data_IF_872304007804
#
_entry.id   IF_872304007804
#
_cell.length_a   1.000
_cell.length_b   1.000
_cell.length_c   1.000
_cell.angle_alpha   90.00
_cell.angle_beta   90.00
_cell.angle_gamma   90.00
#
_symmetry.space_group_name_H-M   'P 1'
#
loop_
_entity.id
_entity.type
_entity.pdbx_description
1 polymer ?
#
# COMPACT_ATOMS: atom_id res chain seq x y z
N UNK A 1 -14.51 -5.27 17.94
CA UNK A 1 -13.61 -5.94 17.18
C UNK A 1 -13.32 -5.87 16.02
N UNK A 2 -14.25 -6.56 15.31
CA UNK A 2 -14.34 -6.42 13.88
C UNK A 2 -14.19 -5.63 12.92
N UNK A 3 -15.19 -4.37 13.45
CA UNK A 3 -15.32 -3.43 13.01
C UNK A 3 -13.95 -2.40 12.72
N UNK A 4 -13.47 -2.14 14.12
CA UNK A 4 -12.25 -1.81 13.96
C UNK A 4 -11.02 -2.11 12.87
N UNK A 5 -11.04 -3.52 13.63
CA UNK A 5 -10.01 -4.16 12.07
C UNK A 5 -10.18 -4.42 10.83
N UNK A 6 -11.31 -4.54 9.99
CA UNK A 6 -11.88 -3.63 8.73
C UNK A 6 -11.58 -2.08 8.67
N UNK A 7 -11.96 -1.32 9.86
CA UNK A 7 -11.70 0.46 9.28
C UNK A 7 -9.90 0.16 8.99
N UNK A 8 -9.60 0.07 9.83
CA UNK A 8 -7.99 -0.40 9.93
C UNK A 8 -7.26 -0.93 8.44
N UNK A 9 -8.18 -2.35 8.02
CA UNK A 9 -7.59 -2.77 6.72
C UNK A 9 -7.61 -1.95 5.78
N UNK A 10 -9.06 -1.02 5.61
CA UNK A 10 -9.14 -0.13 4.69
C UNK A 10 -8.62 0.71 4.50
N UNK A 11 -7.85 1.36 5.78
CA UNK A 11 -7.16 2.18 5.52
C UNK A 11 -5.73 2.21 5.58
N UNK A 12 -5.07 1.18 5.34
CA UNK A 12 -4.18 0.45 5.15
C UNK A 12 -3.99 0.26 3.74
N UNK A 13 -5.10 -0.21 3.06
CA UNK A 13 -5.21 -0.71 1.94
C UNK A 13 -5.17 0.36 1.08
N UNK A 14 -6.07 1.65 1.36
CA UNK A 14 -6.10 2.58 0.45
C UNK A 14 -4.80 3.79 0.66
N UNK A 15 -3.77 3.86 2.37
CA UNK A 15 -2.41 4.09 1.93
C UNK A 15 -1.64 3.47 0.87
N UNK A 16 -1.39 2.44 1.22
CA UNK A 16 -0.23 1.29 0.30
C UNK A 16 -0.34 1.73 -1.52
N UNK A 17 -1.50 1.34 -1.59
CA UNK A 17 -2.55 1.83 -2.93
C UNK A 17 -1.96 3.28 -3.10
N UNK A 18 -1.99 4.08 -2.38
CA UNK A 18 -1.90 5.68 -2.64
C UNK A 18 -0.65 6.07 -2.86
N UNK A 19 0.24 5.36 -2.30
CA UNK A 19 1.59 5.33 -2.05
C UNK A 19 2.48 4.83 -3.39
N UNK A 20 2.15 3.62 -3.76
CA UNK A 20 1.96 3.08 -5.07
C UNK A 20 2.13 3.93 -6.43
N UNK A 21 0.97 4.33 -6.40
CA UNK A 21 0.50 5.52 -7.79
C UNK A 21 1.28 6.29 -7.34
N UNK A 22 1.53 7.53 -6.27
CA UNK A 22 2.36 8.39 -6.13
C UNK A 22 3.71 7.94 -6.91
N UNK A 23 4.38 6.77 -6.21
CA UNK A 23 5.47 6.49 -6.93
C UNK A 23 5.92 5.82 -8.58
N UNK A 24 4.36 5.36 -8.68
CA UNK A 24 4.84 5.40 -10.29
C UNK A 24 4.48 6.67 -11.21
N UNK A 25 3.30 7.43 -10.53
CA UNK A 25 3.12 8.46 -11.07
C UNK A 25 4.48 9.60 -11.00
N UNK A 26 5.28 9.17 -10.80
CA UNK A 26 6.87 10.18 -10.00
C UNK A 26 7.81 9.64 -11.16
N UNK A 27 7.77 7.86 -10.82
CA UNK A 27 8.65 7.58 -12.15
C UNK A 27 8.14 7.53 -13.57
N UNK A 28 6.77 7.77 -13.68
CA UNK A 28 6.47 8.29 -15.66
C UNK A 28 7.33 9.53 -15.53
N UNK A 29 6.81 10.33 -14.85
CA UNK A 29 7.41 11.79 -14.91
C UNK A 29 9.07 11.72 -15.02
N UNK A 30 10.06 10.77 -13.99
CA UNK A 30 10.96 10.58 -14.65
C UNK A 30 11.16 10.43 -15.42
N UNK A 31 10.84 9.18 -16.30
CA UNK A 31 11.19 8.45 -17.55
C UNK A 31 11.24 9.58 -19.05
N UNK A 32 9.75 10.60 -19.08
CA UNK A 32 8.88 11.41 -20.06
C UNK A 32 10.39 12.43 -19.47
N UNK A 33 10.85 13.03 -18.37
CA UNK A 33 12.41 13.79 -18.18
C UNK A 33 13.13 13.04 -18.72
N UNK A 34 13.45 12.01 -19.13
CA UNK A 34 15.02 11.50 -19.15
C UNK A 34 15.79 11.44 -17.64
N UNK A 35 15.47 11.42 -16.38
CA UNK A 35 16.11 11.87 -15.44
C UNK A 35 16.07 10.24 -14.30
N UNK A 36 17.00 9.99 -14.57
CA UNK A 36 16.98 8.52 -13.76
C UNK A 36 16.95 8.61 -12.37
N UNK A 37 17.34 9.63 -11.61
CA UNK A 37 17.59 10.45 -10.41
C UNK A 37 16.17 10.36 -9.97
N UNK A 38 15.15 11.23 -10.66
CA UNK A 38 13.81 11.04 -10.22
C UNK A 38 13.23 10.00 -10.18
N UNK A 39 13.13 8.72 -10.86
CA UNK A 39 12.78 7.49 -10.86
C UNK A 39 13.43 6.63 -9.55
N UNK A 40 14.73 6.60 -9.09
CA UNK A 40 15.24 6.22 -8.15
C UNK A 40 15.20 6.60 -6.89
N UNK A 41 14.91 8.36 -6.80
CA UNK A 41 14.37 9.25 -5.82
C UNK A 41 13.26 8.21 -5.47
N UNK A 42 11.99 8.22 -6.17
CA UNK A 42 10.95 8.16 -5.38
C UNK A 42 10.37 6.74 -5.00
N UNK A 43 11.75 5.52 -5.42
CA UNK A 43 11.86 4.38 -4.70
C UNK A 43 12.19 4.57 -3.66
N UNK A 44 13.20 5.67 -3.69
CA UNK A 44 14.23 5.56 -2.21
C UNK A 44 13.29 6.31 -1.42
N UNK A 45 12.69 7.08 -1.74
CA UNK A 45 11.75 8.20 -0.64
C UNK A 45 10.41 7.39 -0.18
N UNK A 46 10.26 6.39 -1.02
CA UNK A 46 8.58 5.98 -0.69
C UNK A 46 8.56 4.10 -0.61
N UNK A 47 9.37 3.81 -0.89
CA UNK A 47 9.35 2.72 -1.18
C UNK A 47 9.79 1.71 0.34
N UNK A 48 10.11 2.04 1.22
CA UNK A 48 10.10 1.52 2.22
C UNK A 48 8.48 1.98 2.92
N UNK A 49 8.52 3.24 3.24
CA UNK A 49 6.90 3.95 3.87
C UNK A 49 5.36 2.43 2.93
N UNK A 50 5.78 2.15 1.70
CA UNK A 50 4.79 1.74 0.42
C UNK A 50 5.04 0.20 1.44
N UNK A 51 6.33 -0.56 1.10
CA UNK A 51 6.31 -2.01 0.97
C UNK A 51 5.98 -2.36 3.08
N UNK A 52 6.17 -1.45 3.60
CA UNK A 52 5.67 -1.98 5.23
C UNK A 52 3.95 -1.30 5.20
N UNK A 53 3.62 -0.55 4.62
CA UNK A 53 2.11 -0.41 4.73
C UNK A 53 1.50 -1.24 4.02
N UNK A 54 2.19 -1.74 2.98
CA UNK A 54 1.35 -3.38 2.04
C UNK A 54 1.82 -4.21 3.17
N UNK A 55 2.96 -4.51 3.79
CA UNK A 55 3.28 -5.78 4.47
C UNK A 55 2.20 -5.93 5.81
N UNK A 56 2.08 -4.59 6.93
CA UNK A 56 1.09 -4.43 7.42
C UNK A 56 -0.89 -5.04 7.65
N UNK A 57 -0.44 -4.37 5.87
CA UNK A 57 -2.27 -4.12 5.50
C UNK A 57 -2.44 -5.93 5.27
N UNK A 58 -1.76 -6.41 4.37
CA UNK A 58 -1.52 -7.91 4.33
C UNK A 58 -1.56 -8.74 5.24
N UNK A 59 -0.69 -8.33 6.32
CA UNK A 59 -0.79 -9.31 7.73
C UNK A 59 -1.99 -9.53 8.38
N UNK A 60 -2.91 -8.17 8.61
CA UNK A 60 -4.09 -7.50 8.27
C UNK A 60 -5.07 -7.92 8.18
N UNK A 61 -5.17 -8.29 7.04
CA UNK A 61 -5.86 -9.43 5.93
C UNK A 61 -5.83 -10.74 6.61
N UNK A 62 -4.73 -11.59 6.90
CA UNK A 62 -4.98 -12.53 6.73
C UNK A 62 -5.39 -13.01 8.37
N UNK A 63 -4.99 -12.04 8.98
CA UNK A 63 -5.38 -12.01 10.71
C UNK A 63 -7.14 -11.82 10.93
N UNK A 64 -7.61 -11.27 10.10
CA UNK A 64 -9.01 -11.34 10.01
C UNK A 64 -9.68 -12.41 8.75
N UNK A 65 -9.26 -12.98 8.08
CA UNK A 65 -9.24 -14.44 7.36
C UNK A 65 -9.11 -15.55 8.38
N UNK A 66 -8.26 -15.51 9.31
CA UNK A 66 -8.03 -16.30 10.22
C UNK A 66 -8.92 -16.35 11.65
N UNK A 67 -8.86 -15.21 11.76
CA UNK A 67 -9.76 -14.97 13.63
C UNK A 67 -10.96 -14.98 13.38
N UNK A 68 -11.59 -14.27 11.98
CA UNK A 68 -12.87 -13.41 11.92
C UNK A 68 -13.50 -14.46 10.44
N UNK A 69 -12.94 -15.45 10.50
CA UNK A 69 -13.00 -16.13 8.61
C UNK A 69 -14.04 -15.13 7.59
N UNK A 70 -13.44 -13.41 7.40
CA UNK A 70 -13.25 -13.03 7.00
C UNK A 70 -12.98 -13.76 4.85
N UNK A 71 -13.86 -13.61 4.76
CA UNK A 71 -14.04 -14.08 2.82
C UNK A 71 -13.95 -12.95 1.80
N UNK A 72 -12.46 -12.28 1.05
CA UNK A 72 -13.27 -10.99 0.47
C UNK A 72 -14.55 -10.42 0.04
N UNK A 73 -14.17 -9.53 0.23
CA UNK A 73 -16.29 -9.20 -0.67
C UNK A 73 -17.21 -9.35 1.13
N UNK A 74 -17.27 -9.47 2.07
CA UNK A 74 -17.71 -9.27 3.04
C UNK A 74 -17.46 -8.13 3.32
N UNK A 75 -18.85 -6.88 3.49
CA UNK A 75 -18.62 -5.58 4.40
C UNK A 75 -19.40 -5.40 5.19
#
# INVERSE_FOLDING_TARGET
>A
MKRLTMVLFKIGLVLFLALGVAVVLAQAVGLVAGSPGLVSGAVSALGLAMTVAAGVTGLLGFVMSYLFHWTGGED
#
